data_IF_140152322708
#
_entry.id   IF_140152322708
#
_cell.length_a   1.000
_cell.length_b   1.000
_cell.length_c   1.000
_cell.angle_alpha   90.00
_cell.angle_beta   90.00
_cell.angle_gamma   90.00
#
_symmetry.space_group_name_H-M   'P 1'
#
loop_
_entity.id
_entity.type
_entity.pdbx_description
1 polymer ?
#
# COMPACT_ATOMS: atom_id res chain seq x y z
N UNK A 1 0.31 -17.93 3.89
CA UNK A 1 0.19 -16.91 4.38
C UNK A 1 0.34 -15.62 3.35
N UNK A 2 -1.10 -15.67 3.00
CA UNK A 2 -1.42 -14.91 1.74
C UNK A 2 -1.28 -13.32 2.20
N UNK A 3 -1.17 -11.92 1.56
CA UNK A 3 -0.99 -10.67 1.81
C UNK A 3 -2.94 -10.30 1.68
N UNK A 4 -3.36 -10.73 2.36
CA UNK A 4 -5.14 -10.57 2.43
C UNK A 4 -5.42 -10.18 4.37
N UNK A 5 -6.29 -9.10 4.35
CA UNK A 5 -6.56 -8.72 5.49
C UNK A 5 -7.61 -9.57 6.14
N UNK A 6 -6.84 -10.47 7.54
CA UNK A 6 -7.53 -11.44 8.22
C UNK A 6 -7.90 -12.90 7.33
N UNK A 7 -7.01 -13.24 6.58
CA UNK A 7 -6.50 -14.11 5.81
C UNK A 7 -6.65 -15.49 6.89
N UNK A 8 -6.89 -15.51 7.86
CA UNK A 8 -7.21 -16.59 8.28
C UNK A 8 -8.55 -17.00 8.72
N UNK A 9 -9.26 -15.59 9.35
CA UNK A 9 -10.47 -15.24 9.33
C UNK A 9 -11.06 -16.43 7.67
N UNK A 10 -10.33 -15.90 6.80
CA UNK A 10 -10.92 -15.86 5.34
C UNK A 10 -10.92 -17.52 4.97
N UNK A 11 -9.64 -17.69 5.34
CA UNK A 11 -9.19 -19.41 5.32
C UNK A 11 -10.20 -20.74 6.13
N UNK A 12 -10.29 -19.98 7.15
CA UNK A 12 -11.59 -20.69 8.18
C UNK A 12 -12.98 -20.82 7.90
N UNK A 13 -13.52 -19.92 6.88
CA UNK A 13 -14.68 -19.57 6.67
C UNK A 13 -14.91 -20.72 5.50
N UNK A 14 -13.60 -20.54 4.27
CA UNK A 14 -13.58 -21.18 3.24
C UNK A 14 -13.58 -22.79 3.72
N UNK A 15 -12.47 -23.00 4.22
CA UNK A 15 -12.63 -24.51 5.01
C UNK A 15 -13.76 -25.18 5.25
N UNK A 16 -14.36 -24.35 6.40
CA UNK A 16 -16.11 -24.05 7.14
C UNK A 16 -17.32 -24.80 5.82
N UNK A 17 -17.09 -23.78 5.33
CA UNK A 17 -18.02 -24.04 3.52
C UNK A 17 -17.71 -25.32 2.98
N UNK A 18 -16.36 -25.44 2.68
CA UNK A 18 -16.25 -26.59 1.74
C UNK A 18 -16.75 -27.80 2.38
N UNK A 19 -16.24 -28.01 4.11
CA UNK A 19 -16.72 -29.27 4.95
C UNK A 19 -18.21 -29.49 4.70
N UNK A 20 -18.67 -28.59 4.88
CA UNK A 20 -20.15 -28.01 5.29
C UNK A 20 -21.01 -28.54 4.15
N UNK A 21 -20.66 -28.95 2.85
CA UNK A 21 -21.23 -29.30 1.73
C UNK A 21 -21.24 -30.97 1.76
N UNK A 22 -19.84 -31.58 2.32
CA UNK A 22 -19.49 -32.74 2.07
C UNK A 22 -20.06 -33.36 3.48
N UNK A 23 -19.88 -33.09 4.71
CA UNK A 23 -20.25 -33.41 5.87
C UNK A 23 -20.14 -32.65 7.05
N UNK A 24 -21.08 -32.37 7.62
CA UNK A 24 -21.84 -31.38 8.46
C UNK A 24 -20.94 -31.56 9.97
N UNK A 25 -20.79 -33.15 10.72
CA UNK A 25 -19.66 -33.35 11.78
C UNK A 25 -18.19 -32.91 11.78
N UNK A 26 -18.40 -32.58 10.05
CA UNK A 26 -16.64 -32.57 9.80
C UNK A 26 -16.90 -30.87 9.91
N UNK A 27 -17.43 -30.19 9.38
CA UNK A 27 -17.35 -28.85 9.49
C UNK A 27 -17.42 -28.04 11.13
N UNK A 28 -18.07 -28.88 11.66
CA UNK A 28 -18.37 -28.70 13.16
C UNK A 28 -17.53 -28.77 13.81
N UNK A 29 -16.47 -30.14 13.71
CA UNK A 29 -15.07 -29.85 14.25
C UNK A 29 -13.94 -29.30 13.65
N UNK A 30 -13.73 -29.06 12.56
CA UNK A 30 -13.17 -27.83 11.95
C UNK A 30 -13.49 -26.25 12.17
N UNK A 31 -14.48 -26.23 12.90
CA UNK A 31 -14.65 -24.78 13.26
C UNK A 31 -14.42 -24.87 14.54
N UNK A 32 -14.52 -25.98 15.61
CA UNK A 32 -13.78 -25.84 16.77
C UNK A 32 -12.68 -26.78 17.13
N UNK A 33 -12.14 -27.65 16.48
CA UNK A 33 -10.55 -27.90 16.88
C UNK A 33 -9.56 -27.63 15.86
N UNK A 34 -10.25 -26.88 14.35
CA UNK A 34 -8.58 -26.51 13.98
C UNK A 34 -8.64 -24.79 14.03
N UNK A 35 -7.27 -24.60 14.44
CA UNK A 35 -6.49 -22.57 14.04
C UNK A 35 -6.79 -22.07 13.08
N UNK A 36 -7.33 -20.59 12.78
CA UNK A 36 -6.58 -20.32 11.73
C UNK A 36 -6.26 -18.71 11.73
N UNK A 37 -4.97 -18.39 12.50
CA UNK A 37 -4.55 -17.42 12.96
C UNK A 37 -4.25 -16.53 11.90
N UNK A 38 -5.01 -15.54 11.91
CA UNK A 38 -4.47 -14.31 10.91
C UNK A 38 -3.36 -13.42 10.86
N UNK A 39 -2.65 -13.43 9.70
CA UNK A 39 -1.04 -12.75 9.97
C UNK A 39 -0.98 -12.15 8.82
N UNK A 40 0.11 -11.01 9.11
CA UNK A 40 0.50 -9.95 8.48
C UNK A 40 2.04 -10.53 8.02
N UNK A 41 2.28 -10.52 6.87
CA UNK A 41 3.80 -10.79 5.90
C UNK A 41 4.25 -9.69 5.27
N UNK A 42 5.63 -9.50 5.55
CA UNK A 42 6.39 -8.29 4.34
C UNK A 42 7.48 -8.67 4.57
N UNK A 43 7.80 -8.70 2.75
CA UNK A 43 8.91 -8.89 2.53
C UNK A 43 9.33 -8.55 0.62
N UNK A 44 9.27 -7.78 0.35
CA UNK A 44 9.64 -7.33 -1.39
C UNK A 44 10.57 -8.66 -1.96
N UNK A 45 9.75 -9.20 -2.56
CA UNK A 45 10.96 -10.79 -3.41
C UNK A 45 10.55 -10.50 -5.07
N UNK A 46 11.01 -10.47 -5.49
CA UNK A 46 10.83 -9.91 -6.99
C UNK A 46 10.99 -11.37 -7.67
N UNK A 47 10.20 -11.62 -8.39
CA UNK A 47 10.21 -12.65 -9.54
C UNK A 47 12.02 -12.80 -9.83
N UNK A 48 12.14 -14.08 -10.12
CA UNK A 48 13.28 -14.68 -10.17
C UNK A 48 13.30 -14.68 -11.78
N UNK A 49 14.24 -13.82 -12.68
CA UNK A 49 14.31 -13.87 -13.77
C UNK A 49 15.86 -14.91 -14.17
N UNK A 50 15.75 -14.58 -15.90
CA UNK A 50 17.30 -15.60 -16.41
C UNK A 50 17.76 -14.68 -16.21
N UNK A 51 18.17 -13.29 -16.12
CA UNK A 51 19.55 -12.26 -15.92
C UNK A 51 19.71 -13.05 -14.21
N UNK A 52 19.37 -12.89 -13.24
CA UNK A 52 19.36 -13.20 -12.24
C UNK A 52 19.90 -14.51 -11.87
N UNK A 53 19.11 -14.86 -12.38
CA UNK A 53 19.45 -16.81 -12.49
C UNK A 53 21.08 -16.98 -12.64
N UNK A 54 21.49 -16.54 -13.57
CA UNK A 54 22.55 -16.36 -14.65
C UNK A 54 23.80 -15.50 -13.40
N UNK A 55 23.65 -14.25 -13.24
CA UNK A 55 23.77 -13.46 -12.07
C UNK A 55 24.47 -14.72 -11.07
N UNK A 56 23.76 -14.89 -9.85
CA UNK A 56 23.73 -16.01 -9.10
C UNK A 56 25.01 -17.41 -9.65
N UNK A 57 24.80 -18.13 -10.27
CA UNK A 57 25.44 -18.58 -11.37
C UNK A 57 26.84 -18.76 -11.57
N UNK A 58 27.25 -17.27 -12.09
CA UNK A 58 28.31 -16.68 -11.80
C UNK A 58 29.58 -16.37 -10.25
N UNK A 59 28.33 -15.93 -9.53
CA UNK A 59 29.18 -15.38 -8.27
C UNK A 59 29.01 -16.47 -7.22
N UNK A 60 28.44 -17.61 -7.41
CA UNK A 60 28.25 -19.14 -6.37
C UNK A 60 29.10 -20.04 -7.50
N UNK A 61 29.23 -19.88 -8.79
CA UNK A 61 29.75 -21.28 -9.16
C UNK A 61 29.09 -22.75 -9.67
N UNK A 62 27.51 -22.55 -9.05
CA UNK A 62 27.19 -23.75 -9.28
C UNK A 62 25.63 -22.77 -9.84
N UNK A 63 25.07 -23.98 -10.27
CA UNK A 63 23.37 -23.87 -11.50
C UNK A 63 22.78 -23.20 -9.77
N UNK A 64 21.79 -22.73 -9.78
CA UNK A 64 20.91 -22.72 -8.58
C UNK A 64 19.46 -22.19 -9.17
N UNK A 65 18.73 -23.30 -10.15
CA UNK A 65 17.40 -22.89 -10.75
C UNK A 65 16.42 -22.51 -9.63
N UNK A 66 16.57 -22.92 -8.29
CA UNK A 66 15.44 -22.48 -7.58
C UNK A 66 15.98 -20.84 -6.64
N UNK A 67 17.24 -20.43 -7.07
CA UNK A 67 17.42 -19.01 -6.40
C UNK A 67 16.43 -18.25 -6.38
N UNK A 68 16.08 -17.45 -5.02
CA UNK A 68 15.28 -16.25 -5.20
C UNK A 68 15.87 -15.24 -4.57
N UNK A 69 16.05 -13.46 -5.38
CA UNK A 69 16.48 -12.27 -4.78
C UNK A 69 14.97 -11.78 -3.50
N UNK A 70 15.69 -11.30 -2.65
CA UNK A 70 14.46 -10.40 -1.28
C UNK A 70 15.25 -9.41 -1.22
N UNK A 71 14.41 -8.35 -0.82
CA UNK A 71 15.08 -7.36 0.31
C UNK A 71 15.77 -7.80 1.33
N UNK A 72 16.16 -6.84 2.30
CA UNK A 72 17.18 -7.26 3.71
C UNK A 72 15.84 -7.61 4.88
N UNK A 73 15.28 -6.38 4.65
CA UNK A 73 14.41 -6.43 5.62
C UNK A 73 12.78 -7.41 4.73
N UNK A 74 12.64 -8.11 6.54
CA UNK A 74 11.53 -9.10 6.87
C UNK A 74 10.70 -9.01 8.02
N UNK A 75 9.27 -8.92 7.84
CA UNK A 75 8.60 -8.65 9.02
C UNK A 75 7.34 -10.01 8.89
N UNK A 76 7.14 -10.71 9.90
CA UNK A 76 6.00 -11.32 10.10
C UNK A 76 5.26 -11.38 11.53
N UNK A 77 3.89 -11.02 11.06
CA UNK A 77 3.29 -10.70 12.42
C UNK A 77 2.20 -12.09 12.90
N UNK A 78 1.96 -12.33 13.29
CA UNK A 78 1.45 -13.95 13.60
C UNK A 78 0.31 -13.68 14.68
N UNK A 79 -0.83 -14.24 14.70
CA UNK A 79 -2.34 -14.19 16.20
C UNK A 79 -1.73 -15.36 16.69
N UNK A 80 -1.84 -14.95 18.21
CA UNK A 80 -1.02 -15.91 18.61
C UNK A 80 -2.22 -17.01 18.78
N UNK A 81 -2.01 -18.42 19.01
CA UNK A 81 -2.52 -19.52 19.18
C UNK A 81 -1.63 -20.87 19.81
N UNK A 82 -2.30 -21.60 19.98
CA UNK A 82 -1.34 -22.88 20.71
C UNK A 82 -0.83 -23.52 20.03
N UNK A 83 0.76 -23.57 19.57
CA UNK A 83 1.11 -24.35 18.32
C UNK A 83 1.95 -25.49 19.54
N UNK A 84 0.87 -26.55 19.42
CA UNK A 84 1.30 -27.75 20.01
C UNK A 84 2.27 -28.47 19.45
N UNK A 85 3.48 -28.67 19.81
CA UNK A 85 5.18 -29.01 19.30
C UNK A 85 5.67 -28.39 17.96
N UNK A 86 5.08 -26.95 17.79
CA UNK A 86 5.41 -26.14 17.11
C UNK A 86 6.95 -25.57 16.94
N UNK A 87 7.48 -25.11 15.84
CA UNK A 87 8.59 -24.30 15.93
C UNK A 87 8.72 -22.71 16.67
N UNK A 88 9.75 -22.67 17.79
CA UNK A 88 9.82 -21.01 18.56
C UNK A 88 10.10 -20.00 17.22
N UNK A 89 8.74 -19.59 16.70
CA UNK A 89 8.58 -18.77 15.89
C UNK A 89 9.16 -17.32 16.80
N UNK A 90 9.31 -17.14 17.61
CA UNK A 90 9.76 -15.75 18.39
C UNK A 90 11.13 -15.55 17.99
N UNK A 91 11.51 -16.63 18.82
CA UNK A 91 13.47 -16.82 18.58
C UNK A 91 13.86 -16.78 17.44
N UNK A 92 13.04 -17.04 16.00
CA UNK A 92 13.46 -16.87 14.69
C UNK A 92 12.96 -15.20 14.26
N UNK A 93 12.14 -14.11 15.46
CA UNK A 93 12.14 -12.88 14.71
C UNK A 93 10.63 -12.62 14.80
N UNK A 94 9.72 -13.93 14.98
CA UNK A 94 8.48 -13.69 14.52
C UNK A 94 7.49 -12.58 15.44
N UNK A 95 6.84 -11.88 15.18
CA UNK A 95 5.96 -11.11 16.37
C UNK A 95 4.58 -12.10 16.21
N UNK A 96 4.39 -12.46 17.52
CA UNK A 96 3.16 -12.50 17.92
C UNK A 96 2.49 -12.09 18.48
N UNK A 97 1.01 -11.70 18.56
CA UNK A 97 0.41 -10.52 18.35
C UNK A 97 -1.13 -11.10 18.85
N UNK A 98 -1.71 -10.30 19.35
CA UNK A 98 -3.34 -10.48 19.72
C UNK A 98 -4.10 -9.66 18.61
N UNK A 99 -3.26 -8.39 17.97
CA UNK A 99 -4.00 -7.72 17.24
C UNK A 99 -3.16 -7.67 15.89
N UNK A 100 -3.11 -8.47 14.93
CA UNK A 100 -2.73 -8.73 13.73
C UNK A 100 -3.04 -7.42 12.88
N UNK A 101 -4.44 -6.53 12.94
CA UNK A 101 -5.16 -5.98 12.45
C UNK A 101 -4.31 -4.78 12.69
N UNK A 102 -3.99 -4.43 13.53
CA UNK A 102 -3.24 -2.63 13.77
C UNK A 102 -1.98 -2.88 13.11
N UNK A 103 -1.06 -4.27 13.01
CA UNK A 103 -0.03 -4.40 12.50
C UNK A 103 -0.16 -3.93 10.89
N UNK A 104 -1.17 -5.16 10.09
CA UNK A 104 -1.78 -4.49 9.00
C UNK A 104 -1.99 -3.28 8.71
N UNK A 105 -3.02 -2.33 9.44
CA UNK A 105 -3.48 -1.44 9.40
C UNK A 105 -1.91 -0.56 8.89
N UNK A 106 -0.85 -0.70 10.13
CA UNK A 106 -0.07 0.31 9.98
C UNK A 106 0.87 0.11 8.61
N UNK A 107 1.32 -1.07 8.37
CA UNK A 107 1.35 -1.72 7.17
C UNK A 107 0.44 -0.68 6.01
N UNK A 108 -0.77 -0.80 5.59
CA UNK A 108 -1.26 -0.73 4.38
C UNK A 108 -1.32 1.32 4.28
N UNK A 109 -1.05 1.30 5.54
CA UNK A 109 -0.80 3.40 5.84
C UNK A 109 0.24 3.67 5.94
N UNK A 110 1.17 3.37 6.28
CA UNK A 110 2.99 3.84 6.03
C UNK A 110 3.22 3.02 4.83
N UNK A 111 3.55 1.92 4.53
CA UNK A 111 4.48 1.31 3.32
C UNK A 111 3.60 1.49 2.48
N UNK A 112 2.27 0.65 2.26
CA UNK A 112 1.36 1.01 0.81
C UNK A 112 0.97 2.61 0.74
N UNK A 113 0.36 3.51 1.83
CA UNK A 113 0.72 4.71 1.34
C UNK A 113 1.58 5.25 0.70
N UNK A 114 2.78 5.71 1.24
CA UNK A 114 3.81 5.78 1.39
C UNK A 114 4.25 5.39 -0.48
N UNK A 115 4.19 3.97 -0.39
CA UNK A 115 4.37 3.81 -2.22
C UNK A 115 3.39 4.37 -2.87
N UNK A 116 1.73 4.37 -3.18
CA UNK A 116 1.05 5.14 -3.91
C UNK A 116 1.52 6.32 -4.09
N UNK A 117 1.91 7.37 -2.91
CA UNK A 117 2.16 8.77 -2.89
C UNK A 117 3.78 8.80 -3.75
N UNK A 118 4.35 8.31 -3.41
CA UNK A 118 5.63 8.15 -4.70
C UNK A 118 5.33 7.62 -6.19
N UNK A 119 4.91 6.91 -6.13
CA UNK A 119 4.42 6.21 -7.47
C UNK A 119 3.90 7.47 -8.04
N UNK A 120 2.58 8.46 -7.90
CA UNK A 120 2.08 9.00 -8.48
C UNK A 120 2.81 10.39 -8.91
N UNK A 121 3.19 10.63 -7.60
CA UNK A 121 4.23 12.17 -7.53
C UNK A 121 5.44 11.87 -8.50
N UNK A 122 6.02 10.81 -8.27
CA UNK A 122 7.57 10.46 -8.64
C UNK A 122 7.21 10.33 -10.22
N UNK A 123 5.92 9.82 -10.45
CA UNK A 123 5.53 9.70 -12.52
C UNK A 123 5.21 11.30 -12.50
N UNK A 124 5.01 11.83 -12.28
CA UNK A 124 4.40 13.63 -12.37
C UNK A 124 6.25 13.79 -12.87
N UNK A 125 6.88 13.56 -11.90
CA UNK A 125 8.73 14.52 -11.78
C UNK A 125 9.32 13.96 -12.70
N UNK A 126 8.59 13.11 -13.72
CA UNK A 126 8.86 11.85 -14.96
C UNK A 126 10.63 10.75 -14.23
N UNK A 127 10.62 10.05 -12.77
CA UNK A 127 11.31 9.46 -12.05
C UNK A 127 10.68 8.39 -12.70
N UNK A 128 11.60 6.75 -12.65
CA UNK A 128 10.78 5.89 -12.75
C UNK A 128 10.77 5.08 -11.92
N UNK A 129 11.90 4.63 -10.95
CA UNK A 129 12.01 4.01 -9.67
C UNK A 129 11.68 4.22 -8.16
N UNK A 130 11.24 3.53 -7.21
CA UNK A 130 11.26 4.05 -5.90
C UNK A 130 12.47 4.46 -5.87
N UNK A 131 13.94 4.31 -6.07
CA UNK A 131 14.75 4.42 -5.47
C UNK A 131 15.37 6.01 -6.20
N UNK A 132 15.31 6.33 -7.58
CA UNK A 132 14.70 7.47 -7.83
C UNK A 132 14.18 8.44 -7.24
N UNK A 133 12.61 7.85 -6.90
CA UNK A 133 12.12 9.13 -5.96
C UNK A 133 12.19 9.40 -4.81
N UNK A 134 13.30 8.39 -4.23
CA UNK A 134 13.58 9.13 -2.77
C UNK A 134 15.33 9.61 -2.49
N UNK A 135 16.05 9.39 -4.21
CA UNK A 135 17.30 9.74 -4.54
C UNK A 135 16.75 11.67 -4.79
N UNK A 136 15.75 11.94 -5.21
CA UNK A 136 15.25 13.30 -5.49
C UNK A 136 15.08 14.19 -4.01
N UNK A 137 15.90 14.89 -3.50
CA UNK A 137 15.71 16.13 -2.11
C UNK A 137 14.51 16.16 -1.71
N UNK A 138 13.51 17.01 -3.10
CA UNK A 138 12.32 17.21 -2.23
C UNK A 138 11.23 16.39 -2.13
N UNK A 139 10.93 15.32 -3.20
CA UNK A 139 10.31 14.18 -2.96
C UNK A 139 10.69 13.39 -2.03
N UNK A 140 11.69 13.15 -1.58
CA UNK A 140 12.35 12.37 -0.25
C UNK A 140 11.81 13.26 0.83
N UNK A 141 11.85 14.63 1.20
CA UNK A 141 11.63 15.16 1.86
C UNK A 141 9.80 15.42 2.28
N UNK A 142 9.36 15.31 1.29
CA UNK A 142 8.06 15.99 1.38
C UNK A 142 7.03 14.03 1.72
N UNK A 143 7.81 13.23 1.09
CA UNK A 143 7.56 11.86 1.44
C UNK A 143 7.58 11.65 2.84
N UNK A 144 8.97 11.68 3.79
CA UNK A 144 9.34 11.66 5.14
C UNK A 144 8.09 12.65 6.08
N UNK A 145 7.94 13.79 5.55
CA UNK A 145 6.57 15.01 6.15
C UNK A 145 5.67 13.68 6.16
N UNK A 146 4.78 13.42 5.02
CA UNK A 146 3.74 12.45 4.68
C UNK A 146 3.91 11.41 5.81
N UNK A 147 5.00 10.67 5.95
CA UNK A 147 4.52 9.72 6.94
C UNK A 147 4.71 9.86 8.01
N UNK A 148 5.61 10.60 8.79
CA UNK A 148 5.97 11.00 10.10
C UNK A 148 4.71 11.72 10.57
N UNK A 149 4.96 13.10 9.81
CA UNK A 149 3.72 13.98 10.56
C UNK A 149 2.26 14.05 10.16
N UNK A 150 2.03 13.11 8.87
CA UNK A 150 0.32 12.78 8.76
C UNK A 150 -0.01 11.48 9.06
N UNK A 151 0.42 9.90 8.26
CA UNK A 151 0.29 8.88 8.50
C UNK A 151 0.24 8.25 9.62
N UNK A 152 1.41 8.57 10.60
CA UNK A 152 2.14 7.80 11.78
C UNK A 152 1.03 8.13 12.47
N UNK A 153 0.76 9.74 12.88
CA UNK A 153 0.18 10.05 13.44
C UNK A 153 -1.58 9.67 14.03
N UNK A 154 -1.98 9.51 12.68
CA UNK A 154 -3.33 8.95 12.50
C UNK A 154 -3.66 7.73 13.09
N UNK A 155 -2.87 6.96 12.69
CA UNK A 155 -2.85 5.69 13.82
C UNK A 155 -2.93 5.47 15.02
N UNK A 156 -4.41 4.74 15.12
CA UNK A 156 -4.04 3.94 16.80
C UNK A 156 -3.01 3.15 17.17
N UNK A 157 -2.87 3.46 18.75
CA UNK A 157 -1.91 2.37 19.43
C UNK A 157 -2.50 1.03 19.15
N UNK A 158 -0.84 0.62 18.26
CA UNK A 158 -0.57 -1.12 18.21
C UNK A 158 0.18 -1.48 19.57
N UNK A 159 -0.16 -2.71 19.82
CA UNK A 159 0.50 -3.52 21.41
C UNK A 159 1.94 -4.11 20.49
N UNK A 160 2.91 -3.65 21.09
CA UNK A 160 4.24 -4.04 20.32
C UNK A 160 4.66 -3.63 19.38
N UNK A 161 4.11 -2.61 18.42
CA UNK A 161 4.60 -1.49 17.42
C UNK A 161 5.26 -0.32 17.90
N UNK A 162 6.40 -0.30 17.67
CA UNK A 162 6.82 1.37 17.73
C UNK A 162 6.73 2.10 16.16
N UNK A 163 5.59 2.61 16.40
CA UNK A 163 5.09 3.43 14.78
C UNK A 163 6.67 4.08 14.13
N UNK A 164 7.01 4.99 15.08
CA UNK A 164 8.10 5.54 14.06
C UNK A 164 9.46 5.43 13.86
N UNK A 165 9.74 4.19 14.40
CA UNK A 165 10.71 3.35 13.98
C UNK A 165 10.19 2.17 13.00
N UNK A 166 8.93 1.89 12.74
CA UNK A 166 8.40 1.01 12.09
C UNK A 166 8.66 1.92 10.19
N UNK A 167 7.91 3.38 10.60
CA UNK A 167 7.86 4.03 9.38
C UNK A 167 9.48 4.40 9.09
N UNK A 168 10.15 4.40 10.20
CA UNK A 168 11.64 4.39 9.92
C UNK A 168 12.48 3.80 8.64
N UNK A 169 12.14 2.61 9.48
CA UNK A 169 12.48 0.92 8.36
C UNK A 169 11.73 0.94 7.15
N UNK A 170 10.31 1.48 7.04
CA UNK A 170 9.81 1.87 5.47
C UNK A 170 10.70 2.28 4.51
N UNK A 171 10.67 3.82 5.64
CA UNK A 171 11.33 4.79 4.74
C UNK A 171 12.74 4.61 4.10
N UNK A 172 14.17 3.50 4.67
CA UNK A 172 14.97 3.11 4.81
C UNK A 172 14.66 1.97 3.33
N UNK A 173 13.98 1.13 3.39
CA UNK A 173 13.96 0.29 2.22
C UNK A 173 13.64 0.86 1.06
N UNK A 174 12.70 1.62 0.83
CA UNK A 174 12.55 2.63 -0.49
C UNK A 174 13.78 3.46 -0.70
N UNK A 175 14.95 3.49 -0.08
CA UNK A 175 16.46 4.32 0.06
C UNK A 175 17.41 2.99 -0.88
N UNK A 176 16.78 1.79 -1.27
CA UNK A 176 17.47 0.25 -1.51
C UNK A 176 18.08 0.41 -2.79
N UNK A 177 19.09 1.16 -3.30
CA UNK A 177 19.49 0.88 -4.87
C UNK A 177 19.22 -0.60 -5.45
N UNK A 178 19.54 -1.43 -4.76
CA UNK A 178 19.28 -2.95 -5.58
C UNK A 178 18.35 -3.65 -6.08
N UNK A 179 17.26 -2.90 -5.40
CA UNK A 179 15.55 -2.99 -5.84
C UNK A 179 14.53 -2.19 -6.52
N UNK A 180 15.07 -2.97 -8.04
CA UNK A 180 14.49 -2.18 -9.04
C UNK A 180 12.87 -2.30 -8.98
N UNK A 181 12.03 -1.36 -8.35
CA UNK A 181 10.54 -1.11 -7.72
C UNK A 181 9.92 0.01 -9.01
N UNK A 182 9.49 -0.52 -9.92
CA UNK A 182 8.92 0.29 -10.89
C UNK A 182 7.66 1.27 -10.32
N UNK A 183 7.91 2.14 -10.29
CA UNK A 183 6.59 3.58 -9.90
C UNK A 183 5.14 3.13 -10.96
N UNK A 184 5.60 2.88 -12.12
CA UNK A 184 4.79 2.81 -13.13
C UNK A 184 3.82 1.34 -13.23
N UNK A 185 4.34 0.33 -12.08
CA UNK A 185 3.45 -0.89 -11.68
C UNK A 185 3.63 -0.72 -10.45
N UNK A 186 3.85 0.21 -9.43
CA UNK A 186 3.13 0.81 -8.00
C UNK A 186 1.98 1.04 -8.54
N UNK A 187 1.40 1.87 -9.40
CA UNK A 187 0.33 2.88 -9.71
C UNK A 187 -0.83 2.33 -10.13
N UNK A 188 -0.51 0.94 -11.03
CA UNK A 188 -1.36 -0.39 -11.38
C UNK A 188 -2.58 0.14 -10.37
N UNK A 189 -4.01 -0.12 -10.74
CA UNK A 189 -5.20 -0.31 -10.09
C UNK A 189 -5.13 0.45 -8.71
N UNK A 190 -5.58 1.28 -9.28
CA UNK A 190 -4.78 2.86 -7.92
C UNK A 190 -6.32 3.23 -7.03
N UNK A 191 -7.58 2.95 -8.34
CA UNK A 191 -8.81 2.66 -7.86
C UNK A 191 -9.71 1.65 -6.42
N UNK A 192 -8.41 0.24 -6.81
CA UNK A 192 -8.51 -0.17 -5.50
C UNK A 192 -7.99 0.01 -4.26
N UNK A 193 -6.82 0.65 -4.80
CA UNK A 193 -5.85 0.72 -3.69
C UNK A 193 -5.85 2.12 -2.56
N UNK A 194 -6.21 3.29 -3.51
CA UNK A 194 -6.06 4.63 -3.27
C UNK A 194 -7.06 4.37 -1.32
N UNK A 195 -8.24 3.85 -1.16
CA UNK A 195 -9.11 3.71 -0.83
C UNK A 195 -8.60 3.89 1.26
N UNK A 196 -8.23 2.21 0.98
CA UNK A 196 -7.41 1.80 2.05
C UNK A 196 -5.85 2.15 2.53
N UNK A 197 -5.46 2.59 1.40
CA UNK A 197 -3.94 3.16 1.62
C UNK A 197 -4.19 4.98 2.06
N UNK A 198 -4.67 5.39 1.85
CA UNK A 198 -4.80 7.29 1.84
C UNK A 198 -5.72 7.44 2.52
N UNK A 199 -7.04 7.11 1.97
CA UNK A 199 -8.39 7.58 1.81
C UNK A 199 -8.68 7.36 3.60
N UNK A 200 -8.90 6.25 4.09
CA UNK A 200 -9.10 6.05 5.64
C UNK A 200 -8.27 7.45 6.25
N UNK A 201 -7.06 7.12 5.85
CA UNK A 201 -5.93 7.81 7.02
C UNK A 201 -6.76 9.64 6.77
N UNK A 202 -6.78 10.46 5.28
CA UNK A 202 -7.97 11.22 5.24
C UNK A 202 -9.20 11.88 5.84
N UNK A 203 -10.02 10.74 6.09
CA UNK A 203 -11.42 10.55 6.77
C UNK A 203 -10.85 10.65 8.31
N UNK A 204 -9.65 10.00 9.02
CA UNK A 204 -9.17 9.72 10.54
C UNK A 204 -8.66 11.14 10.74
N UNK A 205 -8.23 12.09 9.78
CA UNK A 205 -7.66 13.51 9.99
C UNK A 205 -8.62 14.47 9.84
N UNK A 206 -9.27 14.28 8.97
CA UNK A 206 -10.99 15.52 9.19
C UNK A 206 -11.58 14.88 10.62
N UNK A 207 -12.03 13.83 10.59
CA UNK A 207 -12.78 13.96 12.13
C UNK A 207 -11.83 14.23 13.09
N UNK A 208 -10.63 14.00 13.24
CA UNK A 208 -9.67 14.65 14.00
C UNK A 208 -9.87 16.22 14.26
N UNK A 209 -10.27 17.01 12.72
CA UNK A 209 -10.22 17.88 12.73
C UNK A 209 -8.77 18.69 12.74
N UNK A 210 -7.43 17.81 11.65
CA UNK A 210 -6.45 18.47 11.60
C UNK A 210 -6.32 18.42 10.54
N UNK A 211 -4.87 18.89 9.50
CA UNK A 211 -4.79 19.25 8.23
C UNK A 211 -4.59 18.45 7.64
N UNK A 212 -5.19 18.12 6.23
CA UNK A 212 -4.94 17.16 5.36
C UNK A 212 -4.39 17.75 3.81
N UNK A 213 -3.63 18.59 4.13
CA UNK A 213 -3.26 19.63 2.97
C UNK A 213 -2.15 18.85 1.87
N UNK A 214 -1.27 18.18 2.68
CA UNK A 214 0.02 17.18 2.77
C UNK A 214 -1.32 15.97 1.92
N UNK A 215 -1.85 15.19 2.93
CA UNK A 215 -2.29 14.13 2.42
C UNK A 215 -3.43 14.17 0.92
N UNK A 216 -3.74 14.93 0.38
CA UNK A 216 -4.43 15.49 -0.80
C UNK A 216 -3.48 15.21 -1.73
N UNK A 217 -2.28 15.64 -1.41
CA UNK A 217 -1.00 15.91 -2.97
C UNK A 217 -1.29 14.83 -4.30
N UNK A 218 -1.08 13.02 -2.86
CA UNK A 218 -1.15 12.30 -3.74
C UNK A 218 -2.24 11.74 -4.22
N UNK A 219 -3.19 12.05 -3.71
CA UNK A 219 -4.63 11.81 -4.55
C UNK A 219 -4.80 13.07 -5.67
N UNK A 220 -4.69 14.32 -5.31
CA UNK A 220 -4.27 14.50 -6.87
C UNK A 220 -3.72 14.28 -7.74
N UNK A 221 -2.44 14.21 -7.61
CA UNK A 221 -1.56 13.51 -8.18
C UNK A 221 -1.77 11.98 -8.99
N UNK A 222 -2.50 11.19 -8.37
CA UNK A 222 -3.12 10.30 -9.00
C UNK A 222 -4.32 10.60 -9.73
N UNK A 223 -5.49 11.75 -10.02
CA UNK A 223 -6.03 12.20 -10.54
C UNK A 223 -5.47 12.86 -11.57
N UNK A 224 -4.15 13.29 -11.59
CA UNK A 224 -3.60 14.06 -12.24
C UNK A 224 -2.96 12.81 -13.43
N UNK A 225 -2.58 12.12 -12.96
CA UNK A 225 -2.01 10.98 -13.70
C UNK A 225 -3.22 9.94 -14.14
N UNK A 226 -4.35 9.55 -14.26
CA UNK A 226 -5.07 9.02 -14.56
C UNK A 226 -5.73 10.23 -16.15
N UNK A 227 -5.86 11.32 -15.64
CA UNK A 227 -6.27 12.41 -16.89
C UNK A 227 -5.07 13.01 -18.30
N UNK A 228 -3.93 12.93 -16.95
CA UNK A 228 -2.73 12.30 -18.64
C UNK A 228 -3.21 10.59 -19.61
N UNK A 229 -3.38 9.74 -18.92
CA UNK A 229 -3.25 9.17 -19.47
C UNK A 229 -4.54 8.36 -20.22
N UNK A 230 -5.55 9.03 -19.91
CA UNK A 230 -7.47 9.69 -20.98
C UNK A 230 -6.88 9.96 -22.07
N UNK A 231 -5.91 11.35 -21.67
CA UNK A 231 -6.64 12.50 -22.38
C UNK A 231 -5.07 12.19 -23.88
N UNK A 232 -4.02 11.18 -23.54
CA UNK A 232 -2.95 10.72 -24.45
C UNK A 232 -3.53 9.41 -24.80
N UNK A 233 -4.63 8.86 -24.31
CA UNK A 233 -5.04 7.46 -24.97
C UNK A 233 -4.14 6.21 -24.86
N UNK A 234 -3.45 6.75 -23.51
CA UNK A 234 -2.79 5.59 -22.66
C UNK A 234 -3.42 4.42 -22.15
N UNK A 235 -3.07 3.51 -21.97
CA UNK A 235 -3.84 2.01 -21.08
C UNK A 235 -3.79 2.46 -19.48
N UNK A 236 -5.00 2.14 -19.23
CA UNK A 236 -4.90 2.98 -17.20
C UNK A 236 -4.74 1.90 -17.09
N UNK A 237 -4.27 0.63 -16.59
CA UNK A 237 -4.26 -0.65 -15.77
C UNK A 237 -4.68 -0.24 -14.59
N UNK A 238 -6.37 -0.64 -14.39
CA UNK A 238 -7.29 -0.62 -13.48
C UNK A 238 -8.45 -1.44 -13.40
N UNK A 239 -8.97 -1.93 -12.68
CA UNK A 239 -10.74 -2.63 -12.96
C UNK A 239 -11.81 -1.75 -13.42
N UNK A 240 -11.41 0.26 -13.14
CA UNK A 240 -12.53 0.48 -13.31
C UNK A 240 -12.11 2.21 -14.21
N UNK A 241 -10.72 1.23 -15.05
CA UNK A 241 -10.38 2.13 -16.07
C UNK A 241 -11.00 2.65 -16.83
N UNK A 242 -12.41 2.20 -17.78
CA UNK A 242 -13.53 2.95 -18.74
C UNK A 242 -13.70 4.11 -17.85
N UNK A 243 -14.63 4.29 -16.41
CA UNK A 243 -14.79 5.02 -15.62
C UNK A 243 -13.94 6.32 -15.39
N UNK A 244 -12.72 5.96 -15.13
CA UNK A 244 -11.89 6.50 -14.58
C UNK A 244 -11.47 7.75 -15.62
N UNK A 245 -11.28 6.90 -16.78
CA UNK A 245 -11.11 7.93 -18.28
C UNK A 245 -12.16 8.61 -19.08
N UNK A 246 -13.21 8.33 -18.32
CA UNK A 246 -14.62 9.04 -18.71
C UNK A 246 -14.60 10.24 -17.47
N UNK A 247 -14.20 10.37 -16.53
CA UNK A 247 -14.36 11.26 -15.38
C UNK A 247 -13.43 12.09 -15.67
N UNK A 248 -11.74 11.46 -15.94
CA UNK A 248 -10.66 12.52 -15.67
C UNK A 248 -10.82 13.50 -17.21
N UNK A 249 -11.49 13.30 -18.31
CA UNK A 249 -11.49 14.02 -19.42
C UNK A 249 -12.65 15.15 -19.58
N UNK A 250 -13.27 15.36 -18.86
CA UNK A 250 -14.13 16.70 -18.04
C UNK A 250 -13.48 18.34 -17.71
N UNK A 251 -14.27 18.88 -17.88
CA UNK A 251 -13.47 20.19 -17.65
C UNK A 251 -13.50 20.40 -15.82
N UNK A 252 -14.71 20.10 -15.01
CA UNK A 252 -13.88 19.70 -13.81
C UNK A 252 -13.95 18.10 -13.87
N UNK A 253 -12.36 18.23 -14.14
CA UNK A 253 -11.97 16.64 -13.42
C UNK A 253 -11.86 16.43 -11.80
N UNK A 254 -12.25 17.62 -11.46
CA UNK A 254 -11.67 17.35 -9.76
C UNK A 254 -12.95 16.61 -8.69
N UNK A 255 -14.02 17.27 -9.62
CA UNK A 255 -15.60 17.11 -8.97
C UNK A 255 -16.10 15.82 -9.53
N UNK A 256 -15.54 15.18 -10.99
CA UNK A 256 -16.39 14.08 -11.60
C UNK A 256 -15.52 12.90 -11.42
N UNK A 257 -13.88 13.25 -10.48
CA UNK A 257 -13.01 12.06 -10.03
C UNK A 257 -13.78 11.40 -8.76
N UNK A 258 -13.87 12.66 -7.68
CA UNK A 258 -14.65 12.65 -6.79
C UNK A 258 -15.89 12.14 -6.26
N UNK A 259 -16.93 11.97 -6.90
CA UNK A 259 -18.47 11.48 -7.30
C UNK A 259 -18.31 9.69 -7.76
N UNK A 260 -17.10 9.33 -7.75
CA UNK A 260 -16.60 7.88 -7.92
C UNK A 260 -17.34 7.27 -6.71
N UNK A 261 -18.57 6.91 -6.70
CA UNK A 261 -18.53 6.21 -5.45
C UNK A 261 -17.81 4.94 -4.83
N UNK A 262 -17.39 4.46 -5.52
CA UNK A 262 -16.73 2.90 -6.38
C UNK A 262 -15.40 3.49 -5.58
N UNK A 263 -14.65 4.61 -5.44
CA UNK A 263 -13.41 4.99 -5.00
C UNK A 263 -13.62 5.72 -3.94
N UNK A 264 -14.23 7.09 -3.80
CA UNK A 264 -14.27 8.14 -2.61
C UNK A 264 -15.52 7.68 -2.08
N UNK A 265 -15.76 7.15 -0.92
CA UNK A 265 -16.85 7.52 -0.01
C UNK A 265 -17.72 8.47 0.22
N UNK A 266 -19.06 8.61 0.49
CA UNK A 266 -20.11 9.99 -0.06
C UNK A 266 -19.30 10.67 1.45
N UNK A 267 -19.16 10.45 2.79
CA UNK A 267 -19.17 11.54 3.57
C UNK A 267 -17.63 12.09 2.89
N UNK A 268 -16.35 11.46 2.66
CA UNK A 268 -15.29 11.90 2.51
C UNK A 268 -15.30 12.70 0.88
N UNK A 269 -16.18 12.33 0.33
CA UNK A 269 -16.33 12.80 -1.33
C UNK A 269 -16.68 14.70 -1.19
N UNK A 270 -18.40 14.53 -0.10
CA UNK A 270 -18.88 15.31 0.30
C UNK A 270 -18.19 16.73 1.04
N UNK A 271 -17.57 16.25 1.82
CA UNK A 271 -16.08 16.74 2.47
C UNK A 271 -16.09 18.37 1.74
N UNK A 272 -16.25 19.59 2.31
CA UNK A 272 -15.91 20.97 1.83
C UNK A 272 -14.02 20.97 1.53
N UNK A 273 -13.87 20.63 2.98
CA UNK A 273 -11.94 20.86 2.86
C UNK A 273 -11.43 19.79 2.45
N UNK A 274 -11.87 18.64 2.16
CA UNK A 274 -11.37 17.70 1.10
C UNK A 274 -11.41 18.17 0.05
N UNK A 275 -12.53 18.16 -0.80
CA UNK A 275 -12.68 18.77 -2.23
C UNK A 275 -12.05 20.20 -2.15
N UNK A 276 -11.33 20.93 -1.20
CA UNK A 276 -10.73 21.98 -1.43
C UNK A 276 -9.55 21.97 -1.63
N UNK A 277 -8.86 20.96 -0.56
CA UNK A 277 -7.66 20.86 -0.77
C UNK A 277 -7.22 19.86 -1.93
N UNK A 278 -7.61 18.80 -2.26
CA UNK A 278 -7.64 17.99 -3.81
C UNK A 278 -7.86 18.91 -4.85
N UNK A 279 -8.67 19.52 -4.77
CA UNK A 279 -8.89 20.92 -6.21
C UNK A 279 -7.14 21.56 -6.11
N UNK A 280 -6.94 22.39 -5.00
CA UNK A 280 -6.08 23.45 -4.99
C UNK A 280 -4.60 22.21 -5.34
N UNK A 281 -4.56 20.92 -4.97
CA UNK A 281 -3.44 20.26 -5.30
C UNK A 281 -3.58 19.84 -6.21
N UNK A 282 -4.35 19.91 -7.28
CA UNK A 282 -4.33 19.39 -8.78
C UNK A 282 -4.25 20.42 -9.62
N UNK A 283 -4.27 21.52 -9.57
CA UNK A 283 -3.87 22.28 -10.61
C UNK A 283 -2.08 22.36 -10.50
N UNK A 284 -0.84 22.93 -10.21
CA UNK A 284 0.25 22.20 -10.38
C UNK A 284 0.39 21.41 -10.95
N UNK A 285 -0.60 20.06 -10.46
CA UNK A 285 0.03 18.79 -11.58
C UNK A 285 -0.22 19.01 -13.13
N UNK A 286 -1.87 19.83 -13.25
CA UNK A 286 -2.22 20.08 -14.20
C UNK A 286 -1.48 21.48 -15.02
N UNK A 287 -0.87 22.27 -14.11
CA UNK A 287 -0.13 23.14 -14.94
C UNK A 287 1.77 22.45 -15.31
N UNK A 288 1.59 21.45 -14.82
CA UNK A 288 3.01 21.55 -15.12
C UNK A 288 4.23 21.71 -14.33
N UNK A 289 3.79 22.19 -12.64
CA UNK A 289 4.96 22.65 -11.92
C UNK A 289 4.48 21.41 -10.58
N UNK A 290 4.54 20.32 -10.47
CA UNK A 290 4.10 19.57 -9.38
C UNK A 290 5.47 19.98 -8.26
N UNK A 291 6.60 20.03 -8.65
CA UNK A 291 7.53 20.38 -7.84
C UNK A 291 7.12 21.58 -6.33
N UNK A 292 6.01 22.35 -7.05
CA UNK A 292 5.67 23.25 -6.20
C UNK A 292 4.92 22.72 -4.84
N UNK A 293 4.52 21.67 -5.07
CA UNK A 293 3.84 20.90 -4.28
C UNK A 293 4.86 20.21 -2.97
N UNK A 294 5.79 20.06 -3.28
CA UNK A 294 6.96 19.35 -2.00
C UNK A 294 7.50 19.69 -0.94
N UNK A 295 7.23 21.12 -1.03
CA UNK A 295 7.30 21.92 0.45
C UNK A 295 6.24 22.05 1.27
N UNK A 296 4.61 21.01 0.92
CA UNK A 296 3.86 21.30 1.62
C UNK A 296 3.92 20.61 3.31
#
# INVERSE_FOLDING_TARGET
CDNMSGNGGKLRAACVALARANDRALAEWIEREVAFPDSMVDSITPASDPAFLAHITHELGVSDTAAVQREGFSQWVLQRFDMIDGPDLASAGVTLTNDVRGYEQAKLRILNGAHSSLAYIGIALGLETVFEAMSDPGLEGFISRLVHSDIALSLKPVEGLDVPAYADAVLNRFRNPEIRHLLSQIAWDGSQKLPYRLLDTIQDELDAGRNIDRLAVPVAAWIAFVRRKAQAHQTITDPLADILAQAATGSDVATAMLSLRQVFPEKLATNPRFRHAVTEALLPFLDGQPETLLTR
#
